data_IF_098186998666
#
_entry.id   IF_098186998666
#
_cell.length_a   1.000
_cell.length_b   1.000
_cell.length_c   1.000
_cell.angle_alpha   90.00
_cell.angle_beta   90.00
_cell.angle_gamma   90.00
#
_symmetry.space_group_name_H-M   'P 1'
#
loop_
_entity.id
_entity.type
_entity.pdbx_description
1 polymer ?
#
# COMPACT_ATOMS: atom_id res chain seq x y z
N UNK A 1 40.92 -9.92 9.72
CA UNK A 1 40.27 -10.00 8.57
C UNK A 1 38.69 -9.80 8.42
N UNK A 2 38.32 -8.50 8.11
CA UNK A 2 37.24 -7.47 8.45
C UNK A 2 36.13 -8.45 7.13
N UNK A 3 35.46 -9.72 7.42
CA UNK A 3 34.04 -10.03 6.79
C UNK A 3 33.85 -8.60 6.16
N UNK A 4 33.47 -8.59 4.41
CA UNK A 4 33.22 -7.66 4.23
C UNK A 4 31.72 -7.54 3.46
N UNK A 5 30.60 -6.49 4.29
CA UNK A 5 29.37 -7.00 3.72
C UNK A 5 28.68 -6.56 2.57
N UNK A 6 28.30 -7.65 1.75
CA UNK A 6 27.51 -8.29 0.29
C UNK A 6 26.09 -7.10 0.71
N UNK A 7 25.74 -6.30 0.28
CA UNK A 7 24.01 -5.33 0.62
C UNK A 7 23.52 -5.45 -1.05
N UNK A 8 22.78 -7.26 -0.86
CA UNK A 8 22.40 -6.79 -2.37
C UNK A 8 20.90 -6.15 -2.65
N UNK A 9 21.79 -5.48 -3.48
CA UNK A 9 21.16 -4.52 -4.19
C UNK A 9 20.43 -5.36 -5.42
N UNK A 10 19.10 -5.64 -5.44
CA UNK A 10 18.47 -5.55 -6.59
C UNK A 10 18.31 -5.00 -7.52
N UNK A 11 18.72 -4.63 -8.51
CA UNK A 11 18.54 -3.69 -9.69
C UNK A 11 17.97 -4.22 -10.68
N UNK A 12 16.53 -4.14 -10.64
CA UNK A 12 16.25 -4.69 -12.06
C UNK A 12 16.24 -3.50 -12.98
N UNK A 13 16.80 -4.16 -13.89
CA UNK A 13 17.12 -3.85 -15.34
C UNK A 13 15.89 -3.92 -16.05
N UNK A 14 14.51 -3.06 -16.56
CA UNK A 14 13.78 -3.26 -17.39
C UNK A 14 14.08 -2.17 -18.83
N UNK A 15 14.79 -3.16 -19.60
CA UNK A 15 14.72 -2.63 -21.19
C UNK A 15 13.17 -2.10 -21.70
N UNK A 16 13.26 -1.30 -23.05
CA UNK A 16 11.64 -0.93 -22.99
C UNK A 16 10.94 -1.28 -23.93
N UNK A 17 9.37 -1.43 -23.74
CA UNK A 17 8.79 -1.68 -25.05
C UNK A 17 7.48 -0.52 -24.95
N UNK A 18 7.44 0.50 -25.74
CA UNK A 18 6.34 1.44 -25.69
C UNK A 18 6.17 2.59 -25.54
N UNK A 19 6.53 3.48 -25.79
CA UNK A 19 6.13 5.16 -25.59
C UNK A 19 4.76 5.53 -25.62
N UNK A 20 3.58 4.95 -24.77
CA UNK A 20 3.07 5.78 -23.54
C UNK A 20 3.65 6.41 -22.08
N UNK A 21 2.75 7.42 -22.44
CA UNK A 21 3.61 8.38 -21.34
C UNK A 21 3.26 7.39 -19.94
N UNK A 22 4.73 7.34 -19.35
CA UNK A 22 4.49 5.82 -17.78
C UNK A 22 3.51 6.67 -17.19
N UNK A 23 2.83 6.02 -16.26
CA UNK A 23 1.53 6.00 -15.53
C UNK A 23 2.59 6.82 -14.13
N UNK A 24 1.62 8.59 -14.05
CA UNK A 24 1.96 8.89 -12.94
C UNK A 24 1.42 8.75 -11.97
N UNK A 25 1.66 8.93 -10.47
CA UNK A 25 1.12 8.84 -9.07
C UNK A 25 1.64 10.03 -8.22
N UNK A 26 0.36 10.63 -7.62
CA UNK A 26 0.36 11.60 -6.80
C UNK A 26 -0.52 11.46 -5.72
N UNK A 27 0.02 11.89 -4.84
CA UNK A 27 -0.84 11.44 -3.70
C UNK A 27 -0.63 12.60 -2.20
N UNK A 28 -1.87 12.80 -1.08
CA UNK A 28 -1.94 13.51 0.09
C UNK A 28 -2.45 12.42 0.69
N UNK A 29 -1.70 12.73 2.17
CA UNK A 29 -1.94 12.11 3.34
C UNK A 29 -2.79 12.90 4.42
N UNK A 30 -3.77 12.47 4.87
CA UNK A 30 -4.84 13.27 5.78
C UNK A 30 -5.10 14.36 5.13
N UNK A 31 -5.00 14.59 3.58
CA UNK A 31 -5.33 16.18 2.96
C UNK A 31 -6.38 15.93 2.45
N UNK A 32 -6.71 16.77 1.30
CA UNK A 32 -8.04 16.70 0.04
C UNK A 32 -7.27 15.90 -0.93
N UNK A 33 -7.79 16.01 -1.94
CA UNK A 33 -7.89 14.71 -3.28
C UNK A 33 -6.49 15.15 -3.99
N UNK A 34 -5.38 14.57 -3.97
CA UNK A 34 -4.45 15.34 -4.88
C UNK A 34 -4.94 15.61 -6.71
N UNK A 35 -3.91 16.62 -6.73
CA UNK A 35 -3.89 17.28 -7.93
C UNK A 35 -2.20 16.83 -8.71
N UNK A 36 -1.85 17.10 -9.97
CA UNK A 36 -0.65 16.76 -10.38
C UNK A 36 0.27 18.44 -9.86
N UNK A 37 -0.30 19.05 -8.81
CA UNK A 37 0.86 19.45 -7.73
C UNK A 37 0.99 18.90 -6.47
N UNK A 38 0.22 17.67 -6.10
CA UNK A 38 0.47 16.74 -5.07
C UNK A 38 1.66 16.39 -5.16
N UNK A 39 2.04 15.46 -4.18
CA UNK A 39 3.64 15.09 -3.95
C UNK A 39 3.80 13.37 -4.79
N UNK A 40 4.29 13.53 -5.77
CA UNK A 40 4.26 12.64 -6.66
C UNK A 40 5.10 11.13 -5.76
N UNK A 41 4.59 10.28 -6.04
CA UNK A 41 4.62 8.47 -5.75
C UNK A 41 5.88 8.29 -6.01
N UNK A 42 7.68 8.27 -5.13
CA UNK A 42 8.83 7.73 -5.75
C UNK A 42 9.09 6.74 -5.13
N UNK A 43 8.78 6.12 -4.14
CA UNK A 43 8.93 5.11 -3.29
C UNK A 43 7.65 4.50 -2.30
N UNK A 44 7.62 3.42 -1.92
CA UNK A 44 6.64 2.83 -0.93
C UNK A 44 5.83 3.65 -0.02
N UNK A 45 4.70 3.77 0.60
CA UNK A 45 3.95 4.26 1.39
C UNK A 45 3.97 3.90 2.67
N UNK A 46 4.46 3.59 3.76
CA UNK A 46 5.13 3.28 5.04
C UNK A 46 3.73 3.43 6.09
N UNK A 47 2.73 2.39 6.24
CA UNK A 47 1.62 2.76 7.32
C UNK A 47 1.67 1.98 8.63
N UNK A 48 2.44 3.17 8.83
CA UNK A 48 3.08 3.08 10.45
C UNK A 48 2.11 3.79 11.40
N UNK A 49 1.04 4.20 11.30
CA UNK A 49 -0.21 4.93 12.17
C UNK A 49 -1.38 5.05 11.31
N UNK A 50 -2.40 5.09 12.04
CA UNK A 50 -3.85 5.37 11.60
C UNK A 50 -3.45 6.81 10.79
N UNK A 51 -3.98 6.37 9.41
CA UNK A 51 -3.73 7.35 8.13
C UNK A 51 -4.73 7.49 7.12
N UNK A 52 -5.13 8.47 6.45
CA UNK A 52 -5.85 8.37 4.75
C UNK A 52 -4.56 8.64 3.69
N UNK A 53 -4.47 7.84 3.25
CA UNK A 53 -4.61 8.47 1.80
C UNK A 53 -4.97 8.16 0.79
N UNK A 54 -4.80 9.36 0.09
CA UNK A 54 -5.38 9.58 -1.09
C UNK A 54 -4.80 9.71 -2.60
N UNK A 55 -5.10 9.06 -3.50
CA UNK A 55 -4.33 9.10 -5.00
C UNK A 55 -4.99 8.92 -6.02
N UNK A 56 -4.13 10.24 -6.74
CA UNK A 56 -4.40 9.86 -8.58
C UNK A 56 -3.21 8.88 -9.20
N UNK A 57 -4.03 8.25 -10.03
CA UNK A 57 -3.51 8.02 -11.09
C UNK A 57 -3.61 8.52 -12.30
N UNK A 58 -2.28 9.04 -13.22
CA UNK A 58 -2.63 9.92 -14.25
C UNK A 58 -1.57 8.92 -15.84
N UNK A 59 -2.42 8.37 -16.28
CA UNK A 59 -2.37 7.46 -17.51
C UNK A 59 -3.07 7.71 -18.40
N UNK A 60 -3.31 6.99 -19.55
CA UNK A 60 -4.67 7.34 -20.50
C UNK A 60 -5.72 8.05 -19.99
N UNK A 61 -5.99 7.39 -18.55
CA UNK A 61 -7.21 8.49 -18.07
C UNK A 61 -6.56 8.02 -16.52
N UNK A 62 -7.13 9.91 -16.12
CA UNK A 62 -7.38 9.64 -14.43
C UNK A 62 -7.99 9.07 -13.37
N UNK A 63 -7.63 7.88 -12.65
CA UNK A 63 -8.42 7.48 -11.34
C UNK A 63 -7.69 7.73 -9.89
N UNK A 64 -8.48 7.63 -9.34
CA UNK A 64 -8.58 8.01 -7.62
C UNK A 64 -8.84 7.12 -7.06
N UNK A 65 -8.45 6.87 -5.71
CA UNK A 65 -8.69 6.30 -4.80
C UNK A 65 -8.40 6.77 -3.59
N UNK A 66 -8.76 5.88 -2.24
CA UNK A 66 -8.85 6.43 -0.70
C UNK A 66 -8.11 4.82 -0.08
N UNK A 67 -7.09 5.15 0.52
CA UNK A 67 -6.81 3.64 1.21
C UNK A 67 -6.76 4.47 2.91
N UNK A 68 -7.59 3.92 3.59
CA UNK A 68 -7.68 4.06 4.86
C UNK A 68 -6.98 2.82 5.68
N UNK A 69 -6.09 3.27 6.59
CA UNK A 69 -5.19 2.86 7.31
C UNK A 69 -6.03 2.81 8.85
N UNK A 70 -5.59 1.78 9.63
CA UNK A 70 -6.16 1.63 10.97
C UNK A 70 -4.99 0.68 11.85
N UNK A 71 -4.37 1.43 12.59
CA UNK A 71 -3.66 -0.05 13.30
C UNK A 71 -3.84 0.56 14.95
N UNK A 72 -3.81 -1.07 15.59
CA UNK A 72 -4.08 -1.11 16.95
C UNK A 72 -2.70 -0.48 17.80
N UNK A 73 -1.88 0.25 18.77
CA UNK A 73 -1.18 0.81 18.86
C UNK A 73 -0.62 -0.04 19.61
N UNK A 74 0.56 -1.10 19.09
CA UNK A 74 1.26 -1.92 20.68
C UNK A 74 2.56 -1.28 20.73
N UNK A 75 2.99 -0.69 21.91
CA UNK A 75 4.42 -0.56 22.17
C UNK A 75 4.94 -1.43 21.67
N UNK A 76 6.19 -0.82 20.68
CA UNK A 76 7.11 -2.10 20.14
C UNK A 76 6.95 -2.25 18.61
N UNK A 77 6.13 -1.44 18.04
CA UNK A 77 5.59 -2.09 16.69
C UNK A 77 6.77 -1.57 15.64
N UNK A 78 7.78 -2.44 15.31
CA UNK A 78 8.71 -2.19 14.22
C UNK A 78 8.28 -2.80 12.71
N UNK A 79 7.55 -3.19 12.25
CA UNK A 79 7.24 -4.00 11.46
C UNK A 79 5.95 -2.79 10.68
N UNK A 80 5.65 -2.54 9.59
CA UNK A 80 4.54 -2.22 8.80
C UNK A 80 4.39 -2.52 7.55
N UNK A 81 2.82 -2.72 7.43
CA UNK A 81 2.98 -2.77 5.77
C UNK A 81 3.01 -0.97 4.74
N UNK A 82 3.77 -1.38 3.35
CA UNK A 82 3.68 -0.67 2.62
C UNK A 82 2.42 -0.48 1.56
N UNK A 83 1.88 0.63 1.27
CA UNK A 83 1.41 0.69 -0.29
C UNK A 83 2.64 0.76 -1.32
N UNK A 84 2.55 0.30 -2.38
CA UNK A 84 3.09 0.24 -3.56
C UNK A 84 2.17 0.82 -4.58
N UNK A 85 2.84 1.30 -5.39
CA UNK A 85 1.86 1.41 -7.02
C UNK A 85 3.14 0.87 -7.95
N UNK A 86 2.81 0.33 -8.43
CA UNK A 86 3.52 -0.10 -10.26
C UNK A 86 2.49 0.16 -11.38
N UNK A 87 2.92 1.27 -11.86
CA UNK A 87 2.52 1.87 -13.18
C UNK A 87 0.70 2.29 -12.54
N UNK A 88 -0.13 1.39 -13.50
CA UNK A 88 -1.56 1.76 -12.81
C UNK A 88 -2.15 1.02 -11.73
N UNK A 89 -1.34 -0.01 -10.78
CA UNK A 89 -1.63 -1.27 -9.86
C UNK A 89 -0.92 -0.57 -7.96
N UNK A 90 -2.05 -0.40 -8.02
CA UNK A 90 -1.79 -0.55 -6.19
C UNK A 90 -2.02 -1.28 -5.68
N UNK A 91 -0.71 -1.59 -4.45
CA UNK A 91 -1.24 -2.96 -3.75
C UNK A 91 -0.39 -2.73 -2.70
N UNK A 92 -0.96 -2.98 -1.59
CA UNK A 92 -0.37 -3.56 -0.08
C UNK A 92 -0.07 -4.61 -0.11
N UNK A 93 1.33 -4.41 0.50
CA UNK A 93 2.95 -5.35 0.64
C UNK A 93 3.06 -4.88 1.67
N UNK A 94 3.46 -6.49 2.42
CA UNK A 94 4.31 -6.83 3.53
C UNK A 94 5.60 -6.95 3.76
N UNK A 95 6.56 -6.47 4.73
CA UNK A 95 8.32 -6.73 4.75
C UNK A 95 8.30 -8.17 4.82
N UNK A 96 10.07 -8.58 3.86
CA UNK A 96 10.01 -9.83 4.07
C UNK A 96 10.17 -10.82 5.35
N UNK A 97 10.10 -12.09 5.43
CA UNK A 97 10.72 -12.62 6.64
C UNK A 97 9.52 -12.54 8.04
N UNK A 98 8.14 -12.22 7.14
CA UNK A 98 6.87 -12.21 8.09
C UNK A 98 5.94 -13.30 8.11
N UNK A 99 5.51 -13.55 8.94
CA UNK A 99 4.58 -14.81 8.78
C UNK A 99 3.08 -13.85 9.00
N UNK A 100 2.15 -13.22 8.13
CA UNK A 100 1.20 -12.40 7.63
C UNK A 100 -0.09 -13.36 7.38
N UNK A 101 -1.32 -13.00 7.77
CA UNK A 101 -2.40 -13.62 7.85
C UNK A 101 -3.02 -12.72 7.31
N UNK A 102 -4.29 -12.70 6.23
CA UNK A 102 -5.23 -12.02 6.00
C UNK A 102 -6.73 -12.44 5.68
N UNK A 103 -7.43 -11.55 5.85
CA UNK A 103 -8.64 -11.66 5.27
C UNK A 103 -8.97 -10.21 4.19
N UNK A 104 -9.76 -10.39 2.91
CA UNK A 104 -10.30 -9.56 2.26
C UNK A 104 -11.52 -8.61 2.59
N UNK A 105 -12.20 -9.57 3.00
CA UNK A 105 -14.28 -9.02 3.30
C UNK A 105 -13.74 -8.57 4.61
N UNK A 106 -12.63 -8.13 5.41
CA UNK A 106 -13.08 -7.24 6.82
C UNK A 106 -13.48 -8.39 8.41
N UNK A 107 -13.33 -9.53 7.47
CA UNK A 107 -13.20 -10.70 9.21
C UNK A 107 -12.13 -10.52 9.70
N UNK A 108 -12.01 -10.76 10.65
CA UNK A 108 -10.68 -11.17 11.85
C UNK A 108 -10.06 -12.45 11.35
N UNK A 109 -8.79 -12.13 10.61
CA UNK A 109 -7.86 -12.83 10.54
C UNK A 109 -7.73 -13.84 12.04
N UNK A 110 -7.87 -15.06 11.63
CA UNK A 110 -6.83 -16.25 12.30
C UNK A 110 -5.69 -16.70 11.91
N UNK A 111 -5.01 -17.49 12.51
CA UNK A 111 -3.73 -18.75 12.21
C UNK A 111 -4.09 -19.80 10.92
N UNK A 112 -5.60 -19.64 11.12
CA UNK A 112 -5.91 -20.92 9.79
C UNK A 112 -6.62 -19.63 8.40
N UNK A 113 -6.19 -18.25 8.60
CA UNK A 113 -6.52 -17.92 7.38
C UNK A 113 -5.62 -17.90 6.29
N UNK A 114 -5.58 -16.70 5.13
CA UNK A 114 -4.57 -17.16 3.61
C UNK A 114 -3.34 -16.59 4.57
N UNK A 115 -2.31 -16.90 4.15
CA UNK A 115 -0.76 -16.76 4.53
C UNK A 115 -0.77 -15.81 3.28
N UNK A 116 0.15 -14.40 3.54
CA UNK A 116 0.49 -13.34 2.95
C UNK A 116 1.65 -13.90 1.82
N UNK A 117 1.17 -14.37 0.41
CA UNK A 117 2.65 -14.94 -0.30
C UNK A 117 3.30 -14.19 -1.61
N UNK A 118 2.06 -13.16 -1.86
CA UNK A 118 2.40 -11.80 -2.84
C UNK A 118 1.78 -10.79 -2.52
N UNK A 119 1.95 -9.62 -2.98
CA UNK A 119 1.31 -8.43 -3.03
C UNK A 119 -0.21 -8.63 -3.28
N UNK A 120 -0.95 -8.00 -1.90
CA UNK A 120 -2.22 -7.99 -2.50
C UNK A 120 -2.74 -6.47 -3.29
N UNK A 121 -3.19 -6.84 -4.58
CA UNK A 121 -3.94 -6.04 -5.39
C UNK A 121 -4.92 -5.14 -4.82
N UNK A 122 -5.17 -3.81 -4.77
CA UNK A 122 -5.90 -2.61 -4.45
C UNK A 122 -7.17 -2.54 -5.45
N UNK A 123 -8.10 -3.03 -6.34
CA UNK A 123 -8.17 -3.22 -7.50
C UNK A 123 -9.82 -2.61 -7.36
N UNK A 124 -10.69 -2.82 -6.22
CA UNK A 124 -12.19 -2.97 -5.68
C UNK A 124 -12.31 -2.23 -4.22
N UNK A 125 -13.73 -2.04 -4.22
CA UNK A 125 -14.08 -1.67 -2.77
C UNK A 125 -13.54 -2.95 -1.93
N UNK A 126 -12.58 -2.53 -0.95
CA UNK A 126 -12.14 -4.14 -0.03
C UNK A 126 -11.59 -3.71 1.36
N UNK A 127 -11.72 -4.66 2.45
CA UNK A 127 -11.49 -4.62 3.61
C UNK A 127 -10.32 -5.54 3.72
N UNK A 128 -9.30 -5.14 4.16
CA UNK A 128 -8.00 -6.13 4.32
C UNK A 128 -8.10 -5.72 5.83
N UNK A 129 -8.08 -6.83 6.72
CA UNK A 129 -7.41 -7.07 8.13
C UNK A 129 -6.25 -7.95 8.09
N UNK A 130 -5.48 -7.75 8.70
CA UNK A 130 -3.99 -8.28 8.51
C UNK A 130 -3.56 -8.91 10.02
N UNK A 131 -3.27 -9.61 10.74
CA UNK A 131 -2.59 -10.30 12.06
C UNK A 131 -1.09 -10.68 11.44
N UNK A 132 -0.14 -10.10 11.93
CA UNK A 132 1.54 -9.95 11.72
C UNK A 132 1.91 -10.78 12.42
N UNK A 133 2.64 -12.03 12.87
CA UNK A 133 3.55 -12.93 13.66
C UNK A 133 4.93 -12.47 13.57
N UNK A 134 5.22 -12.04 14.55
CA UNK A 134 7.18 -11.37 14.24
C UNK A 134 7.66 -11.45 16.15
N UNK A 135 8.48 -12.57 16.42
CA UNK A 135 9.23 -12.41 17.80
C UNK A 135 7.71 -12.64 18.60
N UNK A 136 7.62 -13.41 19.12
CA UNK A 136 6.17 -13.89 19.81
C UNK A 136 5.08 -12.73 19.98
N UNK A 137 5.41 -11.91 19.18
CA UNK A 137 4.51 -11.04 19.30
C UNK A 137 3.01 -10.61 18.03
N UNK A 138 2.00 -9.81 18.18
CA UNK A 138 1.32 -10.45 17.00
C UNK A 138 0.66 -8.84 17.13
N UNK A 139 0.93 -8.35 15.63
CA UNK A 139 0.09 -7.07 15.36
C UNK A 139 -0.99 -6.69 14.11
N UNK A 140 -2.01 -5.85 14.64
CA UNK A 140 -3.49 -6.04 13.67
C UNK A 140 -3.18 -4.84 13.38
N UNK A 141 -3.90 -4.71 11.79
CA UNK A 141 -4.69 -3.51 11.32
C UNK A 141 -5.59 -3.73 10.57
N UNK A 142 -5.93 -2.82 9.68
CA UNK A 142 -7.46 -2.75 8.78
C UNK A 142 -6.61 -2.10 7.61
N UNK A 143 -6.67 -2.30 6.43
CA UNK A 143 -6.32 -1.73 5.07
C UNK A 143 -8.15 -1.55 4.43
N UNK A 144 -8.64 -0.49 4.28
CA UNK A 144 -9.51 -0.23 3.34
C UNK A 144 -9.16 0.69 2.73
N UNK A 145 -9.69 -0.17 0.98
CA UNK A 145 -9.61 0.90 -0.09
C UNK A 145 -10.98 0.96 -0.68
N UNK A 146 -10.99 2.14 -1.35
CA UNK A 146 -12.46 2.89 -1.77
C UNK A 146 -11.79 3.12 -3.03
N UNK A 147 -11.81 2.48 -4.34
CA UNK A 147 -11.52 3.26 -5.35
C UNK A 147 -12.52 4.51 -6.16
N UNK A 148 -12.47 5.50 -6.67
CA UNK A 148 -13.14 6.85 -7.29
C UNK A 148 -12.75 7.17 -8.13
N UNK A 149 -14.15 7.61 -9.10
CA UNK A 149 -14.12 8.54 -10.54
C UNK A 149 -13.93 10.02 -9.80
N UNK A 150 -13.05 10.63 -10.63
CA UNK A 150 -13.51 12.36 -10.46
C UNK A 150 -15.19 12.31 -10.85
N UNK A 151 -15.98 13.37 -9.96
CA UNK A 151 -17.33 13.68 -9.96
C UNK A 151 -18.54 13.09 -9.13
N UNK A 152 -17.89 11.10 -9.27
CA UNK A 152 -18.97 10.56 -8.49
C UNK A 152 -18.47 9.65 -7.56
N UNK A 153 -18.35 9.82 -5.65
CA UNK A 153 -18.49 8.82 -4.98
C UNK A 153 -16.82 9.03 -4.42
N UNK A 154 -16.24 10.08 -5.10
CA UNK A 154 -15.23 10.39 -3.65
C UNK A 154 -15.14 11.71 -3.20
N UNK A 155 -15.64 12.36 -1.82
CA UNK A 155 -16.66 13.32 -1.37
C UNK A 155 -15.14 14.25 -1.34
N UNK A 156 -15.56 15.03 -2.73
CA UNK A 156 -14.36 16.73 -2.80
C UNK A 156 -15.56 17.50 -2.01
N UNK A 157 -15.45 17.48 -0.74
CA UNK A 157 -15.27 18.91 -0.18
C UNK A 157 -14.68 19.57 -0.69
N UNK A 158 -14.83 20.25 -1.76
CA UNK A 158 -14.05 22.17 -1.86
C UNK A 158 -14.18 22.49 -0.88
#
# INVERSE_FOLDING_TARGET
>A
MKKLSILLALVMVFAGMGIGAAASVFYTVNAPMPTEKSTPYTAPITLNKTMQIKYMIKDNTTKYGIINHEITKKKNQTVFPLISFNGTVASLIFPENLTVYYTVNGKQPTNKSAIYTSPIILDKNMIIKYLIVSNNTTYTGIVKHTPCKFGKGCNLRM
#
